data_IF_520289906712
#
_entry.id   IF_520289906712
#
_cell.length_a   1.000
_cell.length_b   1.000
_cell.length_c   1.000
_cell.angle_alpha   90.00
_cell.angle_beta   90.00
_cell.angle_gamma   90.00
#
_symmetry.space_group_name_H-M   'P 1'
#
loop_
_entity.id
_entity.type
_entity.pdbx_description
1 polymer ?
#
# COMPACT_ATOMS: atom_id res chain seq x y z
N UNK A 1 -54.07 67.41 26.34
CA UNK A 1 -55.39 66.71 26.31
C UNK A 1 -54.84 65.59 26.21
N UNK A 2 -55.13 64.42 26.43
CA UNK A 2 -55.00 62.80 26.97
C UNK A 2 -55.43 61.90 25.87
N UNK A 3 -54.28 61.19 25.40
CA UNK A 3 -54.94 60.25 24.27
C UNK A 3 -56.05 59.17 25.28
N UNK A 4 -57.35 58.81 24.99
CA UNK A 4 -58.20 58.13 25.55
C UNK A 4 -57.60 56.05 24.94
N UNK A 5 -57.51 55.65 25.66
CA UNK A 5 -57.43 53.88 25.39
C UNK A 5 -58.84 53.34 25.25
N UNK A 6 -58.91 52.63 23.67
CA UNK A 6 -60.24 51.88 23.49
C UNK A 6 -59.78 50.47 24.08
N UNK A 7 -60.58 49.62 24.77
CA UNK A 7 -60.02 48.29 25.10
C UNK A 7 -60.68 47.58 23.88
N UNK A 8 -59.55 46.97 22.79
CA UNK A 8 -60.22 45.72 22.32
C UNK A 8 -60.09 44.48 22.94
N UNK A 9 -61.03 43.73 23.12
CA UNK A 9 -61.28 42.15 23.55
C UNK A 9 -60.95 41.77 22.65
N UNK A 10 -59.90 40.45 22.33
CA UNK A 10 -59.77 39.31 21.44
C UNK A 10 -59.96 38.10 22.37
N UNK A 11 -61.07 37.48 21.78
CA UNK A 11 -61.65 36.26 22.11
C UNK A 11 -60.50 35.24 21.56
N UNK A 12 -60.06 34.44 22.17
CA UNK A 12 -58.88 33.23 21.68
C UNK A 12 -59.88 31.85 21.40
N UNK A 13 -59.68 31.70 20.25
CA UNK A 13 -59.93 30.44 19.97
C UNK A 13 -59.05 29.23 20.55
N UNK A 14 -59.46 28.37 21.58
CA UNK A 14 -58.45 26.93 21.52
C UNK A 14 -58.57 26.02 20.40
N UNK A 15 -57.43 25.88 19.70
CA UNK A 15 -57.37 24.89 18.73
C UNK A 15 -57.54 23.30 18.95
N UNK A 16 -58.34 22.65 18.83
CA UNK A 16 -58.63 21.80 19.07
C UNK A 16 -56.88 20.48 19.00
N UNK A 17 -55.99 20.86 19.68
CA UNK A 17 -54.88 19.81 19.49
C UNK A 17 -54.97 18.57 19.51
N UNK A 18 -56.61 17.54 19.86
CA UNK A 18 -56.42 16.54 19.81
C UNK A 18 -57.02 15.87 18.35
N UNK A 19 -57.29 16.59 17.55
CA UNK A 19 -57.39 15.90 15.81
C UNK A 19 -56.16 16.36 15.42
N UNK A 20 -55.14 17.12 15.70
CA UNK A 20 -54.20 17.36 15.03
C UNK A 20 -52.67 16.68 15.46
N UNK A 21 -53.06 15.84 16.74
CA UNK A 21 -52.48 14.99 17.22
C UNK A 21 -52.50 13.28 16.79
N UNK A 22 -53.79 13.35 16.37
CA UNK A 22 -54.44 11.88 15.50
C UNK A 22 -53.84 11.88 14.41
N UNK A 23 -54.04 12.99 14.39
CA UNK A 23 -53.52 13.36 11.56
C UNK A 23 -52.11 12.82 11.55
N UNK A 24 -51.61 13.88 12.74
CA UNK A 24 -50.06 13.13 13.31
C UNK A 24 -49.64 11.77 13.29
N UNK A 25 -50.12 11.10 13.99
CA UNK A 25 -50.16 9.40 14.24
C UNK A 25 -50.24 8.62 13.37
N UNK A 26 -51.32 9.03 12.53
CA UNK A 26 -51.85 8.07 11.25
C UNK A 26 -51.05 8.31 10.14
N UNK A 27 -50.29 9.55 9.92
CA UNK A 27 -49.28 9.97 8.73
C UNK A 27 -47.87 9.42 9.70
N UNK A 28 -47.36 9.27 10.39
CA UNK A 28 -46.53 8.95 10.99
C UNK A 28 -46.32 7.23 10.88
N UNK A 29 -47.73 6.52 11.23
CA UNK A 29 -47.80 5.14 10.75
C UNK A 29 -48.14 4.65 9.52
N UNK A 30 -48.62 5.32 8.53
CA UNK A 30 -49.04 4.97 6.96
C UNK A 30 -47.07 5.33 6.98
N UNK A 31 -46.54 6.23 7.06
CA UNK A 31 -45.17 6.44 6.60
C UNK A 31 -44.30 5.19 6.92
N UNK A 32 -44.57 4.78 8.32
CA UNK A 32 -43.62 3.70 8.29
C UNK A 32 -44.48 2.33 8.22
N UNK A 33 -45.61 1.97 8.07
CA UNK A 33 -46.10 0.51 7.24
C UNK A 33 -45.45 0.90 5.54
N UNK A 34 -45.32 2.53 4.89
CA UNK A 34 -44.31 2.63 3.39
C UNK A 34 -43.26 1.97 3.36
N UNK A 35 -42.35 2.25 4.46
CA UNK A 35 -41.36 2.06 4.96
C UNK A 35 -40.91 0.28 4.81
N UNK A 36 -41.56 -0.39 5.74
CA UNK A 36 -41.96 -1.41 6.10
C UNK A 36 -41.73 -2.15 4.71
N UNK A 37 -43.25 -1.53 4.19
CA UNK A 37 -43.81 -2.65 2.86
C UNK A 37 -42.74 -2.26 1.93
N UNK A 38 -42.04 -0.86 1.54
CA UNK A 38 -40.54 -0.90 1.11
C UNK A 38 -39.31 -2.14 1.35
N UNK A 39 -39.54 -2.03 2.61
CA UNK A 39 -38.29 -2.96 2.88
C UNK A 39 -39.02 -4.50 2.70
N UNK A 40 -40.05 -4.50 2.58
CA UNK A 40 -40.46 -6.25 2.69
C UNK A 40 -40.76 -6.43 1.01
N UNK A 41 -40.91 -5.81 0.26
CA UNK A 41 -41.13 -5.40 -1.38
C UNK A 41 -40.04 -5.57 -1.96
N UNK A 42 -38.56 -4.81 -1.91
CA UNK A 42 -37.66 -4.49 -2.55
C UNK A 42 -37.06 -6.17 -2.55
N UNK A 43 -37.51 -7.15 -2.93
CA UNK A 43 -36.76 -8.35 -3.74
C UNK A 43 -36.44 -7.20 -4.65
N UNK A 44 -35.23 -6.98 -4.65
CA UNK A 44 -34.25 -6.42 -5.33
C UNK A 44 -34.35 -7.04 -6.87
N UNK A 45 -35.15 -6.52 -7.95
CA UNK A 45 -34.54 -6.67 -9.28
C UNK A 45 -33.48 -7.25 -9.50
N UNK A 46 -32.49 -5.95 -8.85
CA UNK A 46 -31.06 -5.68 -9.28
C UNK A 46 -30.32 -7.26 -7.93
N UNK A 47 -30.56 -7.62 -6.78
CA UNK A 47 -30.09 -8.80 -6.32
C UNK A 47 -30.09 -10.31 -7.42
N UNK A 48 -30.76 -10.48 -8.59
CA UNK A 48 -30.75 -11.14 -9.47
C UNK A 48 -29.46 -11.38 -10.48
N UNK A 49 -28.92 -9.95 -10.37
CA UNK A 49 -27.70 -9.63 -11.06
C UNK A 49 -26.30 -9.84 -10.17
N UNK A 50 -26.62 -10.13 -9.13
CA UNK A 50 -25.14 -10.64 -8.36
C UNK A 50 -24.65 -12.23 -8.66
N UNK A 51 -25.44 -12.60 -9.70
CA UNK A 51 -25.41 -14.19 -10.26
C UNK A 51 -24.60 -13.99 -11.83
N UNK A 52 -24.44 -12.32 -12.23
CA UNK A 52 -24.11 -12.27 -13.42
C UNK A 52 -22.60 -11.73 -13.58
N UNK A 53 -21.67 -11.53 -12.44
CA UNK A 53 -20.58 -11.64 -12.61
C UNK A 53 -19.51 -13.33 -12.18
N UNK A 54 -20.58 -14.02 -13.38
CA UNK A 54 -19.61 -15.27 -13.94
C UNK A 54 -18.21 -15.18 -13.44
N UNK A 55 -17.95 -15.18 -12.31
CA UNK A 55 -16.46 -15.62 -12.40
C UNK A 55 -15.30 -15.81 -12.89
N UNK A 56 -14.76 -15.07 -13.92
CA UNK A 56 -13.93 -15.72 -14.78
C UNK A 56 -12.58 -15.35 -13.40
N UNK A 57 -12.47 -16.88 -13.47
CA UNK A 57 -10.70 -16.83 -12.77
C UNK A 57 -9.53 -16.11 -13.31
N UNK A 58 -9.05 -15.22 -12.74
CA UNK A 58 -8.00 -14.77 -13.72
C UNK A 58 -7.34 -15.48 -13.94
N UNK A 59 -6.84 -16.16 -15.15
CA UNK A 59 -6.35 -17.17 -15.83
C UNK A 59 -4.59 -16.42 -16.21
N UNK A 60 -3.91 -16.39 -15.72
CA UNK A 60 -2.52 -15.92 -16.44
C UNK A 60 -2.45 -16.75 -17.96
N UNK A 61 -2.26 -15.96 -18.48
CA UNK A 61 -1.60 -16.95 -19.75
C UNK A 61 -0.48 -16.51 -20.17
N UNK A 62 0.47 -17.03 -19.68
CA UNK A 62 1.79 -16.91 -19.50
C UNK A 62 2.25 -18.05 -18.77
N UNK A 63 3.66 -18.57 -19.09
CA UNK A 63 4.24 -19.63 -18.71
C UNK A 63 5.14 -19.08 -17.56
N UNK A 64 4.55 -19.05 -16.26
CA UNK A 64 5.58 -18.45 -14.89
C UNK A 64 6.74 -19.51 -14.44
N UNK A 65 5.70 -20.50 -15.28
CA UNK A 65 6.28 -22.30 -14.34
C UNK A 65 7.88 -22.41 -14.33
N UNK A 66 8.37 -21.83 -15.67
CA UNK A 66 9.83 -21.20 -16.05
C UNK A 66 10.84 -20.77 -14.40
N UNK A 67 9.83 -19.55 -14.11
CA UNK A 67 10.32 -19.03 -13.00
C UNK A 67 10.43 -20.29 -11.86
N UNK A 68 9.74 -20.93 -11.09
CA UNK A 68 9.53 -21.64 -10.10
C UNK A 68 10.74 -22.94 -10.17
N UNK A 69 11.71 -23.02 -11.02
CA UNK A 69 12.47 -24.01 -11.32
C UNK A 69 13.43 -23.26 -11.50
N UNK A 70 13.93 -21.95 -11.51
CA UNK A 70 15.13 -21.05 -11.57
C UNK A 70 15.94 -21.26 -10.42
N UNK A 71 17.46 -21.52 -10.47
CA UNK A 71 18.17 -21.26 -9.64
C UNK A 71 19.33 -20.36 -9.81
N UNK A 72 19.05 -18.96 -8.45
CA UNK A 72 20.02 -18.18 -8.38
C UNK A 72 21.24 -18.60 -7.98
N UNK A 73 22.44 -18.63 -8.98
CA UNK A 73 23.45 -18.44 -8.83
C UNK A 73 24.38 -17.27 -9.19
N UNK A 74 24.81 -17.09 -7.46
CA UNK A 74 25.96 -15.83 -7.97
C UNK A 74 27.68 -16.66 -8.52
N UNK A 75 27.92 -15.35 -9.34
CA UNK A 75 28.94 -15.92 -9.66
C UNK A 75 30.09 -14.71 -9.77
N UNK A 76 30.07 -14.11 -8.38
CA UNK A 76 30.50 -12.96 -8.08
C UNK A 76 30.54 -13.19 -6.23
N UNK A 77 31.43 -12.64 -5.55
CA UNK A 77 31.94 -13.24 -4.17
C UNK A 77 31.41 -11.83 -3.20
N UNK A 78 31.54 -10.57 -4.25
CA UNK A 78 31.27 -9.39 -3.22
C UNK A 78 30.39 -8.53 -4.25
N UNK A 79 28.82 -8.90 -4.03
CA UNK A 79 27.56 -7.77 -4.54
C UNK A 79 27.04 -6.97 -3.54
N UNK A 80 26.55 -6.23 -3.19
CA UNK A 80 25.62 -5.86 -2.22
C UNK A 80 24.21 -6.43 -2.25
N UNK A 81 23.75 -6.34 -1.30
CA UNK A 81 22.91 -6.89 -0.59
C UNK A 81 21.36 -6.55 -1.13
N UNK A 82 21.35 -5.31 -1.53
CA UNK A 82 20.03 -4.45 -1.81
C UNK A 82 20.29 -3.70 -2.84
N UNK A 83 19.97 -3.25 -4.02
CA UNK A 83 19.60 -2.21 -4.46
C UNK A 83 18.06 -1.61 -4.24
N UNK A 84 18.83 -0.52 -3.92
CA UNK A 84 16.79 0.13 -3.13
C UNK A 84 17.18 1.31 -4.16
N UNK A 85 15.51 1.60 -4.34
CA UNK A 85 15.80 2.71 -5.62
C UNK A 85 14.08 3.25 -5.17
N UNK A 86 13.53 4.43 -5.40
CA UNK A 86 12.77 5.42 -5.30
C UNK A 86 12.50 6.42 -6.28
N UNK A 87 11.56 7.24 -6.50
CA UNK A 87 11.20 8.47 -7.27
C UNK A 87 9.69 9.20 -6.40
N UNK A 88 10.23 10.57 -6.27
CA UNK A 88 9.18 11.37 -5.71
C UNK A 88 9.08 12.65 -6.62
N UNK A 89 7.71 13.43 -6.55
CA UNK A 89 7.76 14.51 -6.49
C UNK A 89 7.87 15.65 -5.85
N UNK A 90 8.44 17.03 -5.20
CA UNK A 90 8.74 17.59 -4.40
C UNK A 90 7.74 18.66 -4.17
N UNK A 91 7.26 18.33 -4.77
CA UNK A 91 5.31 19.05 -4.04
C UNK A 91 4.81 18.12 -3.75
N UNK A 92 4.64 17.08 -3.89
CA UNK A 92 3.77 15.95 -2.77
C UNK A 92 4.21 16.17 -1.32
N UNK A 93 5.41 15.98 -0.70
CA UNK A 93 5.30 16.36 0.83
C UNK A 93 6.27 17.95 0.80
N UNK A 94 6.80 17.58 2.20
CA UNK A 94 7.32 18.87 2.70
C UNK A 94 9.02 17.78 2.60
N UNK A 95 9.89 19.07 2.12
CA UNK A 95 11.27 18.55 1.64
C UNK A 95 11.90 18.05 3.21
N UNK A 96 11.66 18.33 4.22
CA UNK A 96 12.53 17.24 5.47
C UNK A 96 11.99 15.99 5.14
N UNK A 97 11.21 15.45 4.69
CA UNK A 97 10.16 14.36 4.43
C UNK A 97 11.45 13.21 3.24
N UNK A 98 11.73 13.85 2.53
CA UNK A 98 12.58 13.64 1.39
C UNK A 98 14.53 13.69 2.49
N UNK A 99 14.50 14.34 2.52
CA UNK A 99 15.65 14.66 3.43
C UNK A 99 16.52 13.80 4.34
N UNK A 100 15.26 13.50 5.35
CA UNK A 100 15.57 12.23 5.63
C UNK A 100 15.43 11.06 5.21
N UNK A 101 14.74 10.36 4.36
CA UNK A 101 14.97 9.68 3.84
C UNK A 101 15.93 9.29 3.12
N UNK A 102 16.91 10.31 2.38
CA UNK A 102 18.26 10.50 1.99
C UNK A 102 19.09 9.93 2.65
N UNK A 103 19.18 10.89 4.13
CA UNK A 103 20.15 10.46 5.02
C UNK A 103 19.91 9.62 5.71
N UNK A 104 18.56 8.52 5.91
CA UNK A 104 18.71 7.50 6.82
C UNK A 104 18.90 6.44 5.46
N UNK A 105 19.05 6.35 4.33
CA UNK A 105 19.39 5.11 3.23
C UNK A 105 20.84 5.43 3.31
N UNK A 106 21.49 6.33 3.71
CA UNK A 106 22.58 7.12 2.98
C UNK A 106 23.73 6.07 4.50
N UNK A 107 23.10 6.10 5.04
CA UNK A 107 23.48 5.34 6.62
C UNK A 107 23.68 3.75 6.40
N UNK A 108 22.61 3.30 5.50
CA UNK A 108 22.79 2.03 5.39
C UNK A 108 23.40 1.70 3.72
N UNK A 109 24.58 2.39 3.64
CA UNK A 109 25.32 2.32 2.44
C UNK A 109 26.71 1.34 2.37
N UNK A 110 26.86 0.71 3.59
CA UNK A 110 27.50 -0.22 3.04
C UNK A 110 27.11 -1.78 3.28
N UNK A 111 25.68 -1.64 2.73
CA UNK A 111 25.14 -3.23 2.07
C UNK A 111 24.01 -2.90 1.09
N UNK A 112 23.85 -1.43 0.99
CA UNK A 112 23.06 -0.58 0.43
C UNK A 112 23.36 0.00 -0.65
N UNK A 113 22.90 -0.08 -2.11
CA UNK A 113 23.15 0.76 -2.83
C UNK A 113 21.55 1.49 -3.46
N UNK A 114 21.81 3.01 -3.31
CA UNK A 114 20.64 3.82 -2.83
C UNK A 114 19.98 4.26 -4.62
N UNK A 115 19.03 4.48 -5.71
CA UNK A 115 19.03 5.02 -6.53
C UNK A 115 17.63 5.94 -6.59
N UNK A 116 17.84 7.26 -6.80
CA UNK A 116 16.38 8.25 -7.54
C UNK A 116 16.33 8.12 -8.74
N UNK A 117 15.20 7.53 -9.13
CA UNK A 117 14.86 7.55 -10.40
C UNK A 117 14.44 9.09 -11.20
N UNK A 118 14.47 10.16 -11.38
CA UNK A 118 14.28 11.48 -12.13
C UNK A 118 15.21 12.19 -12.84
N UNK A 119 13.51 13.27 -13.37
CA UNK A 119 13.99 13.94 -14.35
C UNK A 119 14.76 15.65 -14.14
N UNK A 120 14.31 15.93 -13.06
CA UNK A 120 13.99 17.11 -11.77
C UNK A 120 15.72 16.95 -11.48
N UNK A 121 16.44 18.32 -11.95
CA UNK A 121 17.90 18.43 -11.00
C UNK A 121 18.15 18.90 -9.85
N UNK A 122 16.67 19.38 -9.17
CA UNK A 122 16.68 19.40 -7.69
C UNK A 122 16.67 18.16 -7.60
N UNK A 123 15.53 16.87 -7.46
CA UNK A 123 15.88 15.76 -6.53
C UNK A 123 17.31 14.76 -7.06
N UNK A 124 18.28 15.18 -8.02
CA UNK A 124 19.66 14.56 -8.73
C UNK A 124 20.71 15.37 -8.14
N UNK A 125 20.60 16.67 -7.32
CA UNK A 125 21.27 17.17 -6.73
C UNK A 125 21.04 16.51 -5.00
N UNK A 126 20.06 16.66 -4.72
CA UNK A 126 19.70 16.05 -3.46
C UNK A 126 20.31 14.50 -3.31
N UNK A 127 19.74 13.95 -4.17
CA UNK A 127 20.24 12.59 -4.17
C UNK A 127 21.64 12.34 -3.71
N UNK A 128 22.55 13.07 -5.19
CA UNK A 128 23.91 12.76 -5.14
C UNK A 128 24.73 13.53 -3.92
N UNK A 129 24.45 14.45 -3.30
CA UNK A 129 24.84 15.39 -2.18
C UNK A 129 25.52 14.43 -1.00
N UNK A 130 23.80 12.75 -1.38
CA UNK A 130 24.20 12.28 -0.22
C UNK A 130 25.05 10.67 -0.73
N UNK A 131 25.52 10.83 -2.40
CA UNK A 131 26.43 9.88 -3.03
C UNK A 131 25.13 8.93 -3.46
N UNK A 132 23.70 8.72 -3.65
CA UNK A 132 22.66 8.11 -4.67
C UNK A 132 23.25 8.44 -6.35
N UNK A 133 23.26 6.82 -6.76
CA UNK A 133 23.52 6.78 -8.10
C UNK A 133 21.79 8.06 -8.19
N UNK A 134 21.65 7.99 -10.11
CA UNK A 134 20.66 8.65 -10.12
C UNK A 134 20.51 7.96 -11.54
N UNK A 135 19.32 7.80 -11.94
CA UNK A 135 19.10 7.72 -12.96
C UNK A 135 17.12 8.28 -14.09
N UNK A 136 17.28 8.44 -15.76
CA UNK A 136 16.33 8.99 -15.77
C UNK A 136 15.03 8.58 -15.53
N UNK A 137 14.03 8.73 -15.64
CA UNK A 137 12.51 7.82 -15.95
C UNK A 137 12.15 7.73 -17.59
N UNK A 138 12.26 6.60 -17.50
CA UNK A 138 12.04 6.60 -19.48
C UNK A 138 10.63 6.24 -19.69
N UNK A 139 10.46 5.73 -18.35
CA UNK A 139 8.93 4.89 -18.92
C UNK A 139 7.49 5.73 -17.70
N UNK A 140 6.53 6.01 -18.31
CA UNK A 140 5.45 6.64 -17.90
C UNK A 140 4.13 6.44 -17.97
N UNK A 141 3.21 6.25 -17.53
CA UNK A 141 1.89 6.46 -17.85
C UNK A 141 0.79 7.49 -16.85
N UNK A 142 -0.19 7.67 -17.25
CA UNK A 142 -1.19 8.58 -16.16
C UNK A 142 -0.60 10.07 -16.04
N UNK A 143 -0.65 11.02 -16.94
CA UNK A 143 0.22 12.43 -16.65
C UNK A 143 1.42 12.22 -15.97
N UNK A 144 2.25 11.78 -16.71
CA UNK A 144 4.12 10.98 -16.55
C UNK A 144 4.37 10.71 -14.98
N UNK A 145 3.56 10.14 -14.57
CA UNK A 145 3.68 9.19 -13.24
C UNK A 145 4.55 7.72 -13.67
N UNK A 146 5.72 7.84 -12.82
CA UNK A 146 6.62 6.45 -13.61
C UNK A 146 6.05 5.21 -13.74
N UNK A 147 6.35 4.58 -14.27
CA UNK A 147 5.75 2.73 -14.24
C UNK A 147 6.73 2.04 -13.18
N UNK A 148 6.50 1.42 -11.96
CA UNK A 148 6.89 0.57 -11.59
C UNK A 148 7.55 -0.51 -12.13
N UNK A 149 7.27 -1.42 -13.32
CA UNK A 149 8.01 -2.47 -13.43
C UNK A 149 8.99 -1.98 -14.46
N UNK A 150 9.09 -0.85 -14.71
CA UNK A 150 10.02 -0.18 -15.69
C UNK A 150 11.05 -0.01 -14.41
N UNK A 151 11.12 0.80 -13.92
CA UNK A 151 12.05 1.69 -12.69
C UNK A 151 13.03 -0.12 -12.06
N UNK A 152 12.36 -1.52 -11.85
CA UNK A 152 12.81 -2.68 -11.61
C UNK A 152 13.63 -2.89 -12.78
N UNK A 153 12.98 -3.29 -13.96
CA UNK A 153 14.23 -3.58 -15.19
C UNK A 153 15.30 -2.61 -15.13
N UNK A 154 14.75 -1.99 -15.50
CA UNK A 154 16.60 -0.99 -14.85
C UNK A 154 17.40 -1.19 -13.92
N UNK A 155 17.16 -1.56 -12.93
CA UNK A 155 17.44 -1.58 -11.37
C UNK A 155 18.48 -2.90 -12.16
N UNK A 156 17.74 -3.34 -12.26
CA UNK A 156 18.22 -5.09 -12.43
C UNK A 156 19.20 -5.03 -13.39
N UNK A 157 19.04 -4.29 -14.37
CA UNK A 157 19.73 -4.33 -15.96
C UNK A 157 20.95 -3.34 -15.69
N UNK A 158 21.43 -2.84 -14.22
CA UNK A 158 23.03 -2.35 -14.15
C UNK A 158 23.93 -3.51 -13.87
N UNK A 159 24.75 -2.84 -14.60
CA UNK A 159 26.15 -3.86 -14.73
C UNK A 159 26.38 -4.73 -13.02
N UNK A 160 26.30 -4.01 -12.08
CA UNK A 160 26.48 -3.98 -10.96
C UNK A 160 25.51 -4.79 -10.18
N UNK A 161 25.21 -6.31 -10.62
CA UNK A 161 23.72 -6.85 -9.34
C UNK A 161 23.80 -6.91 -7.75
N UNK A 162 23.22 -6.87 -7.31
CA UNK A 162 22.70 -6.78 -6.13
C UNK A 162 22.08 -8.14 -5.99
N UNK A 163 21.91 -9.02 -4.84
CA UNK A 163 21.26 -10.17 -4.25
C UNK A 163 19.53 -9.75 -4.08
N UNK A 164 19.44 -8.41 -3.82
CA UNK A 164 17.87 -8.19 -3.70
C UNK A 164 17.43 -6.89 -4.90
N UNK A 165 16.23 -6.14 -5.11
CA UNK A 165 15.90 -5.10 -5.55
C UNK A 165 14.58 -4.60 -5.05
N UNK A 166 14.48 -3.64 -4.30
CA UNK A 166 13.72 -2.63 -3.96
C UNK A 166 13.24 -1.73 -4.47
N UNK A 167 11.65 -1.49 -4.26
CA UNK A 167 11.33 -0.32 -4.69
C UNK A 167 10.84 -0.03 -3.69
N UNK A 168 11.02 1.61 -2.72
CA UNK A 168 10.40 2.20 -1.77
C UNK A 168 9.77 3.55 -2.05
N UNK A 169 8.59 3.94 -1.73
CA UNK A 169 8.32 5.01 -1.17
C UNK A 169 9.14 6.14 -0.66
N UNK A 170 9.53 7.40 -1.00
CA UNK A 170 10.86 8.08 -0.76
C UNK A 170 10.14 9.02 0.64
N UNK A 171 8.78 8.73 1.60
CA UNK A 171 8.38 8.92 2.67
C UNK A 171 8.77 8.02 3.59
N UNK A 172 9.67 6.74 3.10
CA UNK A 172 9.63 5.77 4.09
C UNK A 172 11.03 5.84 4.96
N UNK A 173 11.07 5.80 5.87
CA UNK A 173 12.65 5.19 6.63
C UNK A 173 12.90 4.30 7.64
N UNK A 174 13.63 3.56 7.59
CA UNK A 174 13.98 2.26 8.43
C UNK A 174 15.17 2.24 9.25
N UNK A 175 14.99 1.52 10.10
CA UNK A 175 16.05 0.98 11.27
C UNK A 175 17.10 -0.03 10.94
N UNK A 176 17.84 -0.31 11.49
CA UNK A 176 18.92 -2.06 11.28
C UNK A 176 18.39 -2.81 10.45
N UNK A 177 16.78 -3.19 11.50
CA UNK A 177 16.24 -4.16 10.65
C UNK A 177 16.55 -4.66 9.70
N UNK A 178 16.58 -4.09 8.98
CA UNK A 178 16.35 -3.85 6.95
C UNK A 178 17.16 -4.94 6.63
N UNK A 179 18.70 -4.75 6.87
CA UNK A 179 19.79 -5.22 6.29
C UNK A 179 20.14 -6.75 7.08
N UNK A 180 19.88 -6.37 8.47
CA UNK A 180 19.66 -7.66 9.67
C UNK A 180 18.79 -8.65 8.74
N UNK A 181 17.62 -8.38 8.45
CA UNK A 181 16.73 -9.30 8.24
C UNK A 181 16.42 -9.72 6.44
N UNK A 182 16.75 -8.80 5.57
CA UNK A 182 17.35 -9.19 4.00
C UNK A 182 18.52 -10.04 3.85
N UNK A 183 19.52 -9.84 4.97
CA UNK A 183 20.91 -10.79 5.03
C UNK A 183 20.41 -12.14 4.99
N UNK A 184 19.35 -12.49 6.40
CA UNK A 184 18.73 -14.23 6.54
C UNK A 184 18.12 -14.70 5.92
N UNK A 185 17.05 -13.42 4.98
CA UNK A 185 16.54 -14.29 3.84
C UNK A 185 17.31 -14.75 2.63
N UNK A 186 18.44 -13.61 2.49
CA UNK A 186 19.48 -14.38 1.38
C UNK A 186 20.09 -15.54 1.71
N UNK A 187 20.49 -16.42 3.02
CA UNK A 187 20.78 -17.03 3.58
C UNK A 187 20.03 -18.47 3.28
N UNK A 188 18.63 -18.06 2.82
CA UNK A 188 17.56 -19.33 3.75
C UNK A 188 17.40 -19.89 2.55
N UNK A 189 17.02 -21.11 2.40
CA UNK A 189 16.80 -22.28 1.21
C UNK A 189 15.74 -21.75 0.27
N UNK A 190 15.09 -20.66 0.99
CA UNK A 190 13.89 -20.00 -0.33
C UNK A 190 14.71 -18.74 -1.29
N UNK A 191 16.09 -18.22 -1.40
CA UNK A 191 16.33 -17.33 -1.91
C UNK A 191 16.68 -17.71 -3.45
N UNK A 192 17.40 -19.07 -3.10
CA UNK A 192 17.84 -19.56 -4.31
C UNK A 192 16.52 -20.55 -5.27
N UNK A 193 15.75 -20.62 -4.77
CA UNK A 193 14.70 -21.66 -4.94
C UNK A 193 13.56 -20.91 -5.94
N UNK A 194 13.45 -20.29 -6.66
CA UNK A 194 12.30 -19.25 -7.17
C UNK A 194 12.46 -17.84 -7.06
N UNK A 195 11.30 -17.46 -7.38
CA UNK A 195 10.89 -15.71 -7.19
C UNK A 195 10.28 -15.85 -5.53
N UNK A 196 10.93 -14.40 -5.56
CA UNK A 196 10.67 -14.11 -3.81
C UNK A 196 9.81 -12.77 -3.93
N UNK A 197 8.99 -12.08 -3.08
CA UNK A 197 8.24 -11.05 -2.66
C UNK A 197 8.58 -10.90 -1.13
N UNK A 198 9.47 -9.72 -0.73
CA UNK A 198 9.25 -9.63 1.28
C UNK A 198 8.49 -7.85 0.93
N UNK A 199 7.64 -7.86 1.75
CA UNK A 199 6.93 -6.84 1.83
C UNK A 199 6.76 -7.05 3.24
N UNK A 200 6.51 -5.78 4.08
CA UNK A 200 5.76 -5.49 5.22
C UNK A 200 4.65 -4.27 5.92
N UNK A 201 4.33 -4.47 6.95
CA UNK A 201 3.39 -2.90 7.41
C UNK A 201 4.69 -1.77 7.55
N UNK A 202 4.07 -0.76 7.22
CA UNK A 202 4.54 0.56 8.42
C UNK A 202 4.38 0.71 9.62
N UNK A 203 4.91 1.83 10.37
CA UNK A 203 4.25 2.39 10.94
C UNK A 203 4.16 4.09 10.89
N UNK A 204 2.93 4.32 10.95
CA UNK A 204 2.54 5.87 10.43
C UNK A 204 3.01 6.88 11.39
N UNK A 205 3.61 7.62 11.43
CA UNK A 205 3.85 8.81 11.94
C UNK A 205 3.58 9.97 11.71
N UNK A 206 2.61 10.71 12.16
CA UNK A 206 2.59 12.16 12.11
C UNK A 206 3.90 13.48 12.38
N UNK A 207 4.49 13.52 11.59
CA UNK A 207 5.90 14.13 11.83
C UNK A 207 5.63 15.50 12.09
N UNK A 208 4.43 16.14 10.93
CA UNK A 208 4.38 17.51 11.47
C UNK A 208 4.07 17.84 13.06
N UNK A 209 3.45 16.83 13.33
CA UNK A 209 3.19 16.97 14.87
C UNK A 209 4.52 16.74 16.12
N UNK A 210 5.15 16.46 15.79
CA UNK A 210 6.48 16.27 15.84
C UNK A 210 7.68 17.17 16.07
N UNK A 211 7.74 18.57 15.32
CA UNK A 211 8.13 20.10 14.75
C UNK A 211 9.59 19.45 13.32
N UNK A 212 9.01 18.38 12.65
CA UNK A 212 9.67 17.78 11.57
C UNK A 212 11.11 17.38 12.06
N UNK A 213 11.27 16.40 13.04
CA UNK A 213 12.47 16.11 13.50
C UNK A 213 13.47 15.57 12.53
N UNK A 214 14.58 15.98 12.46
CA UNK A 214 15.65 15.40 11.42
C UNK A 214 16.02 13.67 12.13
N UNK A 215 16.23 13.18 10.93
CA UNK A 215 16.29 11.57 10.95
C UNK A 215 17.63 11.33 10.02
N UNK A 216 19.40 11.11 10.78
CA UNK A 216 20.31 11.11 10.54
C UNK A 216 20.95 9.33 10.45
N UNK A 217 20.31 8.81 11.28
CA UNK A 217 20.77 7.15 11.15
C UNK A 217 18.95 6.49 11.44
N UNK A 218 19.48 4.64 11.59
CA UNK A 218 18.93 3.86 11.97
C UNK A 218 18.11 4.03 13.76
N UNK A 219 18.67 4.26 14.37
CA UNK A 219 18.52 4.30 15.55
C UNK A 219 17.68 5.77 15.49
N UNK A 220 17.36 6.59 14.95
CA UNK A 220 16.26 7.75 15.36
C UNK A 220 14.82 7.30 14.56
N UNK A 221 15.19 6.20 14.06
CA UNK A 221 13.92 5.64 13.11
C UNK A 221 13.13 4.84 14.75
N UNK A 222 14.14 4.13 15.39
CA UNK A 222 13.62 3.29 16.79
C UNK A 222 12.46 4.17 17.35
N UNK A 223 13.36 5.58 17.80
CA UNK A 223 12.36 6.35 18.75
C UNK A 223 11.36 7.38 17.96
N UNK A 224 11.54 7.53 16.82
CA UNK A 224 10.37 8.08 15.75
C UNK A 224 8.87 7.18 15.98
N UNK A 225 9.17 6.12 15.69
CA UNK A 225 8.50 4.88 15.65
C UNK A 225 7.44 4.84 16.95
N UNK A 226 7.62 5.04 18.17
CA UNK A 226 7.02 5.11 19.01
C UNK A 226 6.03 6.81 19.07
N UNK A 227 5.82 6.90 18.30
CA UNK A 227 4.99 8.21 17.94
C UNK A 227 4.11 7.82 17.05
N UNK A 228 4.01 6.81 16.31
CA UNK A 228 2.68 6.31 15.41
C UNK A 228 2.05 5.07 15.53
N UNK A 229 1.18 4.50 14.59
CA UNK A 229 0.79 3.31 14.79
C UNK A 229 0.57 2.54 13.72
N UNK A 230 0.84 1.27 13.74
CA UNK A 230 0.60 0.20 13.02
C UNK A 230 -0.26 0.33 11.88
N UNK A 231 0.09 0.59 10.75
CA UNK A 231 -0.98 0.14 9.00
C UNK A 231 -1.33 -0.74 8.76
N UNK A 232 -2.38 -0.32 8.93
CA UNK A 232 -3.51 -1.35 7.20
C UNK A 232 -2.27 -2.37 6.25
N UNK A 233 -2.76 -3.86 6.47
CA UNK A 233 -2.38 -4.60 5.29
C UNK A 233 -2.54 -4.06 4.04
N UNK A 234 -3.32 -2.72 3.74
CA UNK A 234 -3.60 -2.65 2.26
C UNK A 234 -2.77 -1.64 1.79
N UNK A 235 -1.70 -1.14 2.75
CA UNK A 235 -0.76 -0.07 2.27
C UNK A 235 1.05 -0.83 2.34
N UNK A 236 1.20 -1.48 1.64
CA UNK A 236 2.56 -1.92 1.32
C UNK A 236 3.38 -0.72 0.74
N UNK A 237 4.11 0.10 0.97
CA UNK A 237 4.43 1.47 0.70
C UNK A 237 6.18 1.04 0.22
N UNK A 238 6.90 -0.23 0.18
CA UNK A 238 8.00 -1.06 -0.60
C UNK A 238 7.93 -2.54 -1.12
N UNK A 239 8.55 -3.03 -1.56
CA UNK A 239 8.23 -4.13 -2.27
C UNK A 239 9.79 -4.54 -2.93
N UNK A 240 10.51 -5.51 -2.05
CA UNK A 240 11.32 -6.10 -2.69
C UNK A 240 11.26 -7.87 -3.02
N UNK A 241 12.22 -7.87 -4.13
CA UNK A 241 12.26 -8.84 -4.83
C UNK A 241 14.23 -9.71 -5.07
N UNK A 242 13.95 -10.79 -5.40
CA UNK A 242 15.11 -11.37 -6.25
C UNK A 242 15.47 -11.23 -7.61
N UNK A 243 15.74 -11.20 -8.03
CA UNK A 243 16.32 -11.44 -9.76
C UNK A 243 15.53 -12.20 -10.82
N UNK A 244 14.85 -13.16 -10.03
CA UNK A 244 14.10 -14.24 -10.28
C UNK A 244 12.84 -13.70 -10.38
N UNK A 245 12.09 -12.58 -9.49
CA UNK A 245 10.26 -12.45 -9.72
C UNK A 245 10.21 -11.96 -11.09
N UNK A 246 8.80 -12.25 -11.77
CA UNK A 246 8.83 -12.13 -13.03
C UNK A 246 8.37 -11.26 -13.46
N UNK A 247 9.14 -9.62 -13.06
CA UNK A 247 8.38 -8.07 -13.82
C UNK A 247 7.83 -7.85 -14.96
N UNK A 248 7.77 -8.75 -15.97
CA UNK A 248 7.67 -9.07 -17.25
C UNK A 248 6.12 -8.89 -17.07
N UNK A 249 5.82 -9.77 -16.32
CA UNK A 249 3.75 -9.78 -16.54
C UNK A 249 3.57 -8.67 -15.33
N UNK A 250 4.00 -7.84 -14.91
CA UNK A 250 3.72 -7.07 -13.87
C UNK A 250 2.88 -6.15 -14.87
N UNK A 251 1.50 -5.46 -14.87
CA UNK A 251 1.16 -4.42 -15.91
C UNK A 251 2.14 -3.10 -15.50
N UNK A 252 1.69 -2.05 -16.53
CA UNK A 252 2.30 -1.16 -16.56
C UNK A 252 1.54 0.14 -15.11
N UNK A 253 1.51 -0.70 -13.81
CA UNK A 253 1.18 -0.01 -12.65
C UNK A 253 2.41 1.05 -12.64
N UNK A 254 1.79 2.23 -12.31
CA UNK A 254 2.31 4.18 -11.63
C UNK A 254 2.40 3.88 -10.33
N UNK A 255 3.60 4.34 -9.37
CA UNK A 255 3.69 4.73 -8.53
C UNK A 255 2.29 6.38 -7.59
N UNK A 256 2.56 5.50 -6.14
CA UNK A 256 1.84 6.30 -5.85
C UNK A 256 0.49 6.33 -5.79
N UNK A 257 -0.12 5.12 -6.52
CA UNK A 257 -1.48 5.00 -6.91
C UNK A 257 -1.88 3.42 -6.22
N UNK A 258 -3.53 3.64 -5.68
CA UNK A 258 -3.84 1.85 -5.23
C UNK A 258 -3.57 0.79 -6.28
N UNK A 259 -3.63 -0.24 -5.48
CA UNK A 259 -3.60 -1.85 -6.26
C UNK A 259 -2.83 -1.82 -6.80
N UNK A 260 -1.59 -1.51 -6.20
CA UNK A 260 0.04 -1.86 -6.67
C UNK A 260 0.20 -2.76 -5.92
N UNK A 261 -0.17 -2.58 -4.45
CA UNK A 261 0.42 -3.77 -3.28
C UNK A 261 -0.67 -4.88 -3.66
N UNK A 262 -1.82 -4.63 -3.75
CA UNK A 262 -2.87 -5.73 -3.61
C UNK A 262 -2.62 -6.73 -4.82
N UNK A 263 -2.25 -6.00 -5.95
CA UNK A 263 -2.08 -6.95 -7.43
C UNK A 263 -1.03 -8.02 -6.87
N UNK A 264 0.55 -7.03 -6.69
CA UNK A 264 1.60 -7.52 -6.47
C UNK A 264 1.40 -9.01 -5.67
N UNK A 265 1.12 -9.12 -4.35
CA UNK A 265 0.97 -9.79 -3.25
C UNK A 265 0.31 -11.06 -3.65
N UNK A 266 -1.00 -10.10 -4.25
CA UNK A 266 -1.79 -11.40 -5.15
C UNK A 266 -1.21 -12.38 -6.30
N UNK A 267 -0.57 -11.74 -7.23
CA UNK A 267 0.46 -12.08 -8.31
C UNK A 267 1.15 -13.22 -7.68
N UNK A 268 2.29 -12.65 -6.80
CA UNK A 268 2.73 -13.27 -6.53
C UNK A 268 2.47 -14.28 -5.80
N UNK A 269 1.77 -14.63 -5.24
CA UNK A 269 0.82 -15.96 -4.16
C UNK A 269 0.53 -16.97 -5.31
N UNK A 270 -0.10 -16.50 -6.69
CA UNK A 270 -0.98 -17.20 -7.47
C UNK A 270 0.46 -17.86 -8.63
N UNK A 271 1.76 -17.35 -8.57
CA UNK A 271 2.54 -17.93 -9.81
C UNK A 271 3.53 -18.39 -8.37
N UNK A 272 2.68 -18.70 -7.09
CA UNK A 272 4.16 -19.68 -6.22
C UNK A 272 5.24 -19.13 -5.83
N UNK A 273 5.25 -17.85 -5.97
CA UNK A 273 6.85 -16.88 -5.17
C UNK A 273 6.22 -17.23 -3.36
N UNK A 274 7.55 -17.09 -3.05
CA UNK A 274 7.45 -16.69 -1.58
C UNK A 274 7.61 -15.33 -1.32
N UNK A 275 6.17 -15.74 -1.06
CA UNK A 275 5.76 -14.29 -0.31
C UNK A 275 5.76 -13.65 1.38
N UNK A 276 6.78 -13.31 1.61
CA UNK A 276 7.68 -13.18 3.03
C UNK A 276 7.18 -11.66 3.48
N UNK A 277 6.55 -11.77 5.04
CA UNK A 277 6.04 -10.42 5.65
C UNK A 277 6.85 -10.47 6.57
N UNK A 278 8.28 -9.02 6.31
CA UNK A 278 8.99 -8.62 7.39
C UNK A 278 8.79 -7.76 8.54
N UNK A 279 7.54 -7.80 8.52
CA UNK A 279 6.70 -6.66 9.69
C UNK A 279 7.27 -7.01 11.38
N UNK A 280 7.36 -8.12 11.63
CA UNK A 280 8.07 -8.79 12.69
C UNK A 280 9.70 -8.50 12.94
N UNK A 281 10.11 -8.12 12.11
CA UNK A 281 11.62 -8.01 12.15
C UNK A 281 12.15 -6.34 11.84
N UNK A 282 11.17 -5.61 10.90
CA UNK A 282 11.81 -4.66 9.60
C UNK A 282 10.87 -3.40 10.99
N UNK A 283 11.28 -2.42 11.50
CA UNK A 283 10.79 -1.11 11.47
C UNK A 283 10.76 -0.33 10.29
N UNK A 284 9.72 -0.23 9.63
CA UNK A 284 9.33 1.01 8.59
C UNK A 284 8.59 1.55 9.13
N UNK A 285 8.92 3.19 8.99
CA UNK A 285 8.41 4.68 9.31
C UNK A 285 7.74 5.39 8.16
N UNK A 286 6.42 5.56 7.88
CA UNK A 286 5.85 6.46 6.98
C UNK A 286 5.78 7.71 7.79
N UNK A 287 6.42 8.73 6.91
CA UNK A 287 6.71 10.06 7.71
C UNK A 287 5.22 10.85 7.08
N UNK A 288 4.20 10.65 7.49
CA UNK A 288 3.12 11.69 7.37
C UNK A 288 3.28 13.39 7.87
N UNK A 289 3.49 14.03 6.74
CA UNK A 289 3.71 15.25 6.55
C UNK A 289 2.53 16.34 5.52
N UNK A 290 1.71 16.18 6.77
CA UNK A 290 0.41 16.68 5.93
C UNK A 290 0.19 17.34 4.16
N UNK A 291 0.89 16.62 3.54
CA UNK A 291 1.43 16.88 2.31
C UNK A 291 -0.12 16.96 1.44
N UNK A 292 0.05 17.60 -0.08
CA UNK A 292 -1.56 17.92 -0.70
C UNK A 292 -1.56 16.38 -1.56
N UNK A 293 -1.72 15.20 -1.24
CA UNK A 293 -1.52 14.57 -2.23
C UNK A 293 -3.27 14.22 -2.75
N UNK A 294 -2.81 14.92 -4.35
CA UNK A 294 -3.34 15.07 -5.26
C UNK A 294 -3.53 13.53 -5.59
N UNK A 295 -4.59 12.48 -5.28
CA UNK A 295 -4.53 10.97 -5.85
C UNK A 295 -5.10 10.77 -7.26
N UNK A 296 -4.90 11.09 -8.01
CA UNK A 296 -5.50 10.57 -9.00
C UNK A 296 -6.12 8.83 -9.25
N UNK A 297 -6.74 8.57 -7.80
CA UNK A 297 -7.13 7.12 -7.77
C UNK A 297 -7.59 6.15 -8.81
N UNK A 298 -7.90 7.20 -10.02
CA UNK A 298 -8.13 5.67 -11.41
C UNK A 298 -7.57 5.23 -11.92
N UNK A 299 -5.65 5.80 -11.66
CA UNK A 299 -4.95 5.23 -12.87
C UNK A 299 -4.81 3.85 -12.95
N UNK A 300 -4.40 3.13 -12.26
CA UNK A 300 -4.11 2.18 -12.26
C UNK A 300 -5.43 0.75 -12.48
N UNK A 301 -6.32 1.35 -11.52
CA UNK A 301 -7.74 0.93 -12.06
C UNK A 301 -7.71 0.61 -13.36
N UNK A 302 -7.57 1.35 -14.73
CA UNK A 302 -8.21 1.73 -15.78
C UNK A 302 -6.66 0.67 -16.27
N UNK A 303 -5.61 0.94 -16.07
CA UNK A 303 -4.47 -0.69 -16.29
C UNK A 303 -4.92 -1.76 -16.29
N UNK A 304 -5.72 -1.95 -14.82
CA UNK A 304 -6.13 -3.08 -14.82
C UNK A 304 -7.02 -3.94 -15.41
N UNK A 305 -8.28 -2.86 -15.69
CA UNK A 305 -9.51 -3.38 -16.32
C UNK A 305 -9.47 -3.23 -18.09
N UNK A 306 -8.17 -2.36 -18.75
CA UNK A 306 -7.25 -2.47 -19.73
C UNK A 306 -6.97 -4.28 -20.24
N UNK A 307 -6.04 -4.82 -18.74
CA UNK A 307 -5.39 -5.81 -19.08
C UNK A 307 -6.95 -6.86 -18.56
N UNK A 308 -7.89 -6.54 -18.51
CA UNK A 308 -8.77 -7.82 -18.24
C UNK A 308 -9.06 -8.46 -16.76
N UNK A 309 -7.96 -7.80 -16.02
CA UNK A 309 -8.07 -8.19 -14.92
C UNK A 309 -8.47 -7.63 -13.61
N UNK A 310 -9.48 -6.60 -13.71
CA UNK A 310 -10.78 -6.11 -13.07
C UNK A 310 -11.95 -6.48 -13.48
N UNK A 311 -12.48 -6.61 -13.02
CA UNK A 311 -13.35 -6.80 -11.75
C UNK A 311 -12.73 -8.04 -11.10
N UNK A 312 -12.33 -9.59 -12.02
CA UNK A 312 -11.89 -10.13 -11.49
C UNK A 312 -10.81 -10.54 -10.35
N UNK A 313 -9.58 -9.66 -10.32
CA UNK A 313 -9.11 -9.68 -8.99
C UNK A 313 -9.36 -9.34 -7.70
N UNK A 314 -9.08 -10.63 -7.39
CA UNK A 314 -9.66 -10.41 -5.93
C UNK A 314 -8.74 -9.50 -4.76
N UNK A 315 -8.74 -8.39 -4.72
CA UNK A 315 -7.64 -7.39 -4.20
C UNK A 315 -7.53 -7.71 -2.43
N UNK A 316 -8.39 -7.90 -1.69
CA UNK A 316 -8.47 -8.82 -0.79
C UNK A 316 -7.17 -9.58 -0.04
N UNK A 317 -7.64 -10.48 -1.43
CA UNK A 317 -6.25 -11.55 -1.35
C UNK A 317 -4.76 -11.27 -1.42
N UNK A 318 -4.39 -9.90 -1.39
CA UNK A 318 -3.69 -9.09 -2.20
C UNK A 318 -2.84 -8.28 -0.50
N UNK A 319 -3.08 -8.33 0.31
CA UNK A 319 -2.84 -8.42 1.96
C UNK A 319 -1.47 -8.51 2.47
N UNK A 320 -1.20 -7.88 2.86
CA UNK A 320 0.60 -8.77 3.50
C UNK A 320 0.21 -9.13 4.57
N UNK A 321 -0.75 -9.32 5.23
CA UNK A 321 -1.49 -10.77 6.05
C UNK A 321 -2.08 -12.13 5.50
N UNK A 322 -1.58 -12.28 4.12
CA UNK A 322 -1.94 -13.27 2.87
C UNK A 322 -0.42 -13.77 2.48
N UNK A 323 0.83 -12.84 2.91
CA UNK A 323 1.92 -13.28 2.91
C UNK A 323 2.17 -14.86 3.61
N UNK A 324 2.80 -15.73 2.88
CA UNK A 324 2.81 -17.32 3.41
C UNK A 324 3.86 -17.43 4.37
N UNK A 325 4.88 -16.75 4.54
CA UNK A 325 5.99 -17.07 5.59
C UNK A 325 5.66 -15.50 6.14
N UNK A 326 6.73 -15.45 7.43
CA UNK A 326 6.79 -14.23 8.22
C UNK A 326 8.50 -14.21 8.67
N UNK A 327 8.41 -13.21 8.72
CA UNK A 327 10.08 -13.15 9.59
C UNK A 327 9.96 -13.08 11.62
N UNK A 328 10.57 -13.68 12.11
CA UNK A 328 10.88 -13.03 13.59
C UNK A 328 12.05 -13.57 14.08
N UNK A 329 12.14 -12.56 15.92
CA UNK A 329 13.46 -12.73 16.31
C UNK A 329 12.81 -14.47 17.14
N UNK A 330 14.43 -14.98 17.11
CA UNK A 330 14.56 -16.11 18.38
C UNK A 330 14.68 -15.62 19.60
N UNK A 331 14.80 -16.53 20.83
CA UNK A 331 15.22 -16.10 21.83
C UNK A 331 16.44 -15.77 21.89
N UNK A 332 17.36 -15.75 21.03
CA UNK A 332 18.81 -15.25 20.89
C UNK A 332 19.06 -13.81 20.15
N UNK A 333 17.79 -13.57 19.38
CA UNK A 333 18.13 -11.82 18.60
C UNK A 333 18.24 -12.30 17.67
N UNK A 334 18.67 -13.45 16.86
CA UNK A 334 18.63 -14.04 15.20
C UNK A 334 16.94 -13.51 14.70
N UNK A 335 16.86 -13.21 13.55
CA UNK A 335 16.24 -13.42 12.66
C UNK A 335 15.70 -14.85 11.82
N UNK A 336 14.71 -15.53 12.31
CA UNK A 336 14.42 -16.54 11.78
C UNK A 336 13.13 -16.51 10.67
N UNK A 337 12.75 -17.18 9.52
CA UNK A 337 11.92 -17.07 8.74
C UNK A 337 10.73 -18.22 8.89
N UNK A 338 9.80 -17.99 8.90
CA UNK A 338 8.69 -18.92 9.31
C UNK A 338 7.40 -18.89 8.25
N UNK A 339 7.08 -20.29 8.52
CA UNK A 339 5.62 -20.74 7.60
C UNK A 339 4.55 -20.04 8.64
N UNK A 340 3.64 -19.06 7.87
CA UNK A 340 2.51 -18.67 8.75
C UNK A 340 1.46 -19.52 8.82
N UNK A 341 1.17 -20.23 9.86
CA UNK A 341 0.81 -20.79 10.43
C UNK A 341 -0.85 -20.71 10.11
N UNK A 342 -1.27 -19.40 10.65
CA UNK A 342 -2.62 -18.80 10.06
C UNK A 342 -2.87 -17.81 9.32
N UNK A 343 -3.13 -18.46 7.99
CA UNK A 343 -2.93 -17.67 7.16
C UNK A 343 -4.65 -16.73 7.55
N UNK A 344 -5.12 -16.13 7.15
CA UNK A 344 -6.18 -14.73 7.51
C UNK A 344 -7.63 -15.83 6.57
N UNK A 345 -8.69 -15.82 6.84
CA UNK A 345 -9.64 -16.27 6.38
C UNK A 345 -9.83 -15.58 4.97
N UNK A 346 -9.99 -14.09 4.82
CA UNK A 346 -9.86 -13.31 4.05
C UNK A 346 -8.98 -14.13 2.62
N UNK A 347 -7.81 -14.85 2.97
CA UNK A 347 -7.12 -15.19 2.09
C UNK A 347 -7.35 -16.37 1.63
N UNK A 348 -8.15 -16.84 1.81
CA UNK A 348 -8.48 -18.21 1.30
C UNK A 348 -10.01 -18.05 0.63
N UNK A 349 -10.97 -17.24 1.18
CA UNK A 349 -12.23 -17.09 0.36
C UNK A 349 -12.06 -15.92 -1.25
N UNK A 350 -12.98 -17.27 -2.07
CA UNK A 350 -13.17 -16.65 -3.40
C UNK A 350 -14.06 -15.43 -2.86
N UNK A 351 -14.88 -14.97 -2.01
CA UNK A 351 -16.18 -14.29 -2.05
C UNK A 351 -15.44 -12.97 -0.73
N UNK A 352 -16.03 -12.15 -0.47
CA UNK A 352 -15.91 -11.07 0.55
C UNK A 352 -16.92 -10.53 1.21
N UNK A 353 -17.23 -11.53 2.48
CA UNK A 353 -17.81 -10.78 3.19
C UNK A 353 -17.43 -9.73 4.30
N UNK A 354 -18.07 -8.70 3.67
CA UNK A 354 -17.31 -7.51 4.31
C UNK A 354 -18.95 -7.50 5.58
N UNK A 355 -18.51 -7.47 6.59
CA UNK A 355 -19.69 -7.80 8.15
C UNK A 355 -19.91 -6.20 8.38
#
# INVERSE_FOLDING_TARGET
MPWQTIPMRLTYYKPNWRLLTSSLILLMTIFTLIHVASDMMVKCPSCVSIRLFHKREVKFDFNYEKYLNMTWKSKQEVIPLLTMFTTWNPSMQKPVVYTNAVKNWHSLSRNVRTIAFTNDSEIETLAREDGWLTLPIKETACFGTPILRSMFREAMDLPTKSKLYAYVNADLVFNDGLVKTLTEITKSPYFEKGPILVVGKRIDVNISRLHEPEINSTGDVDELAKHGNISWGFAADYYITNELFPWEFVPNLVIGRPLIDNWLIWYARQIGAKVIDITGTVLAVHQLANGLKRIHFMCNKAVMWKAGLLPNTPIWKGMIECASFETKYNSKGDVIILPKLIMQHICKHDEVVFH
#
